data_IF_615288501167
#
_entry.id   IF_615288501167
#
_cell.length_a   1.000
_cell.length_b   1.000
_cell.length_c   1.000
_cell.angle_alpha   90.00
_cell.angle_beta   90.00
_cell.angle_gamma   90.00
#
_symmetry.space_group_name_H-M   'P 1'
#
loop_
_entity.id
_entity.type
_entity.pdbx_description
1 polymer ?
#
# COMPACT_ATOMS: atom_id res chain seq x y z
N UNK A 1 -7.36 13.13 -37.90
CA UNK A 1 -7.74 12.65 -36.37
C UNK A 1 -6.51 13.11 -35.64
N UNK A 2 -6.44 13.11 -34.80
CA UNK A 2 -5.49 13.29 -33.94
C UNK A 2 -5.04 11.42 -33.31
N UNK A 3 -3.70 11.25 -34.51
CA UNK A 3 -3.31 9.47 -33.99
C UNK A 3 -2.52 9.55 -32.48
N UNK A 4 -2.75 10.44 -31.61
CA UNK A 4 -2.61 10.43 -30.13
C UNK A 4 -3.03 8.94 -29.33
N UNK A 5 -1.88 7.90 -28.82
CA UNK A 5 -2.13 7.19 -27.82
C UNK A 5 -2.94 7.24 -26.89
N UNK A 6 -4.31 6.86 -26.81
CA UNK A 6 -5.43 6.75 -25.60
C UNK A 6 -4.36 6.36 -24.86
N UNK A 7 -4.54 7.67 -23.75
CA UNK A 7 -3.50 6.87 -22.50
C UNK A 7 -4.01 7.68 -21.26
N UNK A 8 -4.16 7.63 -20.47
CA UNK A 8 -4.38 8.15 -18.92
C UNK A 8 -3.56 7.98 -18.08
N UNK A 9 -3.88 8.42 -16.83
CA UNK A 9 -2.99 8.15 -15.43
C UNK A 9 -4.13 7.70 -14.64
N UNK A 10 -4.31 7.01 -13.48
CA UNK A 10 -4.62 6.61 -12.74
C UNK A 10 -3.89 6.56 -10.83
N UNK A 11 -4.65 7.34 -10.42
CA UNK A 11 -4.48 7.41 -8.59
C UNK A 11 -5.22 6.69 -8.16
N UNK A 12 -4.91 5.70 -7.07
CA UNK A 12 -5.38 4.80 -6.47
C UNK A 12 -5.33 4.73 -5.21
N UNK A 13 -6.10 4.73 -4.07
CA UNK A 13 -5.76 5.04 -2.96
C UNK A 13 -6.10 3.29 -1.94
N UNK A 14 -5.49 2.63 -1.53
CA UNK A 14 -5.99 0.69 -1.18
C UNK A 14 -5.43 1.26 0.37
N UNK A 15 -6.93 0.43 0.73
CA UNK A 15 -6.64 0.00 2.59
C UNK A 15 -5.98 -1.40 2.95
N UNK A 16 -4.81 -0.73 3.40
CA UNK A 16 -3.64 -1.86 3.79
C UNK A 16 -4.18 -3.31 4.63
N UNK A 17 -5.17 -2.92 5.11
CA UNK A 17 -5.60 -3.98 5.88
C UNK A 17 -6.58 -4.89 4.95
N UNK A 18 -7.36 -4.43 4.32
CA UNK A 18 -8.56 -5.45 4.01
C UNK A 18 -8.15 -5.48 2.49
N UNK A 19 -7.06 -4.79 1.68
CA UNK A 19 -6.35 -4.03 0.29
C UNK A 19 -7.25 -4.05 -0.60
N UNK A 20 -8.49 -3.55 -0.29
CA UNK A 20 -9.91 -2.99 -0.98
C UNK A 20 -9.52 -1.57 -1.72
N UNK A 21 -9.47 -0.87 -2.80
CA UNK A 21 -9.75 0.00 -3.06
C UNK A 21 -10.51 0.71 -2.58
N UNK A 22 -9.95 2.23 -1.89
CA UNK A 22 -10.92 3.21 -1.50
C UNK A 22 -11.69 3.92 -2.27
N UNK A 23 -10.81 4.26 -3.18
CA UNK A 23 -11.01 5.11 -4.03
C UNK A 23 -10.06 5.59 -5.32
N UNK A 24 -10.81 5.82 -6.66
CA UNK A 24 -9.67 5.84 -7.45
C UNK A 24 -10.34 6.87 -8.92
N UNK A 25 -8.74 7.75 -9.13
CA UNK A 25 -9.14 8.73 -10.05
C UNK A 25 -8.37 8.30 -11.41
N UNK A 26 -9.15 8.96 -12.19
CA UNK A 26 -8.91 9.04 -13.59
C UNK A 26 -8.29 10.33 -14.15
N UNK A 27 -7.06 10.70 -14.60
CA UNK A 27 -6.88 11.69 -15.50
C UNK A 27 -6.67 11.49 -17.02
N UNK A 28 -6.97 12.27 -17.72
CA UNK A 28 -6.73 12.19 -19.26
C UNK A 28 -5.51 11.99 -19.55
N UNK A 29 -4.88 12.74 -19.16
CA UNK A 29 -2.96 13.05 -19.60
C UNK A 29 -2.16 11.75 -18.97
N UNK A 30 -2.09 10.97 -19.43
CA UNK A 30 -0.93 10.45 -19.04
C UNK A 30 0.50 10.97 -18.48
N UNK A 31 0.85 12.03 -18.83
CA UNK A 31 2.33 12.87 -18.41
C UNK A 31 1.74 13.47 -17.31
N UNK A 32 0.42 13.60 -16.81
CA UNK A 32 0.28 14.02 -15.59
C UNK A 32 0.72 13.64 -14.52
N UNK A 33 1.81 15.12 -13.53
CA UNK A 33 2.42 14.74 -12.29
C UNK A 33 1.23 13.62 -11.45
N UNK A 34 1.83 12.99 -10.36
CA UNK A 34 0.64 12.62 -9.41
C UNK A 34 0.58 13.30 -8.33
N UNK A 35 1.04 14.50 -8.12
CA UNK A 35 0.54 16.13 -7.27
C UNK A 35 -1.10 16.42 -8.03
N UNK A 36 -1.39 15.77 -8.78
CA UNK A 36 -2.58 16.39 -9.53
C UNK A 36 -3.90 15.72 -8.63
N UNK A 37 -3.34 14.67 -7.70
CA UNK A 37 -4.30 13.86 -6.81
C UNK A 37 -4.30 14.13 -5.72
N UNK A 38 -3.63 15.41 -5.06
CA UNK A 38 -3.54 15.61 -3.75
C UNK A 38 -4.71 16.81 -3.30
N UNK A 39 -5.62 17.46 -4.29
CA UNK A 39 -6.72 17.81 -3.53
C UNK A 39 -7.35 16.81 -3.75
N UNK A 40 -7.74 15.92 -4.36
CA UNK A 40 -8.46 14.75 -4.10
C UNK A 40 -8.53 14.04 -2.76
N UNK A 41 -6.98 13.77 -2.58
CA UNK A 41 -6.68 12.59 -1.81
C UNK A 41 -6.55 13.41 -0.31
N UNK A 42 -6.81 15.02 -0.58
CA UNK A 42 -6.88 15.71 0.48
C UNK A 42 -8.21 15.59 1.18
N UNK A 43 -9.42 15.82 0.35
CA UNK A 43 -11.00 15.69 0.87
C UNK A 43 -11.08 14.15 1.02
N UNK A 44 -10.62 13.44 0.31
CA UNK A 44 -10.69 12.46 1.02
C UNK A 44 -10.38 11.74 2.15
N UNK A 45 -8.89 11.65 2.82
CA UNK A 45 -8.69 11.19 4.20
C UNK A 45 -9.50 11.95 4.95
N UNK A 46 -9.43 11.15 6.42
CA UNK A 46 -10.33 11.68 7.61
C UNK A 46 -9.06 12.08 8.33
N UNK A 47 -9.51 12.83 9.65
CA UNK A 47 -8.23 12.89 11.03
C UNK A 47 -8.15 11.07 11.33
N UNK A 48 -7.05 11.25 12.51
CA UNK A 48 -6.31 9.90 12.53
C UNK A 48 -5.97 9.16 11.27
N UNK A 49 -6.07 9.41 10.24
CA UNK A 49 -5.30 8.47 8.62
C UNK A 49 -3.91 8.29 9.00
N UNK A 50 -3.14 7.22 8.34
CA UNK A 50 -1.87 7.52 8.31
C UNK A 50 -1.47 6.98 7.18
N UNK A 51 -0.80 7.62 6.06
CA UNK A 51 -1.03 7.41 4.57
C UNK A 51 0.16 6.89 4.76
N UNK A 52 0.79 6.25 3.43
CA UNK A 52 1.71 5.40 2.82
C UNK A 52 2.15 6.24 1.87
N UNK A 53 3.12 7.46 1.19
CA UNK A 53 3.17 8.01 0.43
C UNK A 53 4.18 7.61 -0.27
N UNK A 54 4.29 7.57 -1.93
CA UNK A 54 5.43 6.99 -2.67
C UNK A 54 5.86 8.35 -2.90
N UNK A 55 7.42 8.61 -3.56
CA UNK A 55 8.43 9.64 -3.64
C UNK A 55 7.84 10.85 -4.53
N UNK A 56 6.64 10.15 -5.57
CA UNK A 56 6.05 11.16 -6.22
C UNK A 56 5.09 12.16 -5.64
N UNK A 57 4.64 11.95 -4.14
CA UNK A 57 3.93 12.66 -3.32
C UNK A 57 4.89 13.77 -2.82
N UNK A 58 6.12 14.28 -3.01
CA UNK A 58 6.86 15.00 -1.88
C UNK A 58 7.24 16.16 -2.54
N UNK A 59 5.84 16.64 -1.57
CA UNK A 59 5.32 18.16 -1.55
C UNK A 59 5.52 18.89 -0.60
N UNK A 60 6.02 19.64 0.14
CA UNK A 60 6.05 19.96 1.40
C UNK A 60 4.29 20.84 2.35
N UNK A 61 4.03 21.69 1.24
CA UNK A 61 2.73 22.19 1.32
C UNK A 61 1.45 21.00 1.51
N UNK A 62 1.93 20.32 0.85
CA UNK A 62 0.65 19.41 0.49
C UNK A 62 0.64 18.03 2.18
N UNK A 63 2.08 18.60 2.74
CA UNK A 63 2.35 17.31 4.01
C UNK A 63 2.40 18.17 4.80
N UNK A 64 2.21 19.50 4.57
CA UNK A 64 1.98 20.52 6.01
C UNK A 64 0.33 20.26 5.97
N UNK A 65 -0.59 20.60 5.11
CA UNK A 65 -1.95 20.05 5.11
C UNK A 65 -2.34 19.37 5.61
N UNK A 66 -1.59 17.88 5.40
CA UNK A 66 -2.22 16.66 5.66
C UNK A 66 -2.06 16.70 6.97
N UNK A 67 -0.93 17.05 7.96
CA UNK A 67 -0.33 17.63 9.17
C UNK A 67 -1.65 18.37 9.38
N UNK A 68 -1.42 19.33 9.46
CA UNK A 68 -2.82 20.06 9.99
C UNK A 68 -4.37 19.54 10.04
N UNK A 69 -4.38 18.92 9.21
CA UNK A 69 -5.67 18.02 9.24
C UNK A 69 -5.71 16.40 10.32
N UNK A 70 -4.63 16.43 11.06
CA UNK A 70 -4.26 15.31 11.68
C UNK A 70 -4.31 14.43 11.00
N UNK A 71 -4.17 14.20 9.67
CA UNK A 71 -3.54 13.11 8.71
C UNK A 71 -2.22 12.88 9.08
N UNK A 72 -1.52 11.64 9.67
CA UNK A 72 0.00 11.18 9.39
C UNK A 72 0.39 10.34 8.42
N UNK A 73 1.62 10.69 7.96
CA UNK A 73 2.52 10.42 6.70
C UNK A 73 4.13 9.49 6.82
N UNK A 74 3.76 8.34 6.02
CA UNK A 74 5.22 7.82 5.98
C UNK A 74 5.38 8.00 4.38
N UNK A 75 6.91 8.48 4.13
CA UNK A 75 7.46 8.32 2.72
C UNK A 75 8.65 8.11 3.17
N UNK A 76 9.42 8.12 1.73
CA UNK A 76 11.14 8.31 2.09
C UNK A 76 11.46 9.20 1.60
N UNK A 77 12.91 9.70 1.89
CA UNK A 77 13.72 10.78 1.94
C UNK A 77 14.14 10.58 0.12
N UNK A 78 14.02 11.84 -0.44
CA UNK A 78 14.18 11.68 -1.96
C UNK A 78 16.10 12.06 -1.65
N UNK A 79 16.46 11.78 -2.54
CA UNK A 79 17.81 12.04 -2.99
C UNK A 79 18.28 13.63 -2.96
N UNK A 80 19.16 13.95 -2.31
CA UNK A 80 19.56 15.52 -2.65
C UNK A 80 18.83 16.29 -1.71
N UNK A 81 17.57 15.92 -1.10
CA UNK A 81 16.72 16.67 0.02
C UNK A 81 17.75 17.56 1.03
N UNK A 82 17.55 18.65 1.43
CA UNK A 82 18.42 18.98 2.20
C UNK A 82 17.24 19.59 3.79
N UNK A 83 18.07 18.99 4.49
CA UNK A 83 17.47 19.30 5.90
C UNK A 83 18.28 19.40 6.94
N UNK A 84 17.85 20.13 8.10
CA UNK A 84 18.74 20.13 9.82
C UNK A 84 18.49 19.27 10.50
N UNK A 85 18.63 18.77 11.37
CA UNK A 85 18.99 17.58 12.46
C UNK A 85 18.61 18.85 13.31
N UNK A 86 17.56 18.68 13.88
CA UNK A 86 16.85 19.24 15.64
C UNK A 86 17.29 18.27 16.55
N UNK A 87 17.32 16.82 16.29
CA UNK A 87 17.52 16.51 17.55
C UNK A 87 17.89 15.19 17.08
N UNK A 88 18.55 14.17 17.79
CA UNK A 88 18.72 13.02 17.92
C UNK A 88 18.10 12.27 18.81
N UNK A 89 17.13 11.03 18.21
CA UNK A 89 16.64 9.99 18.94
C UNK A 89 16.87 8.86 19.49
N UNK A 90 17.90 8.59 18.12
CA UNK A 90 18.84 7.48 18.51
C UNK A 90 19.60 6.97 17.11
N UNK A 91 21.41 6.95 17.38
CA UNK A 91 22.39 6.61 16.77
C UNK A 91 22.80 5.46 16.72
N UNK A 92 22.94 4.63 16.11
CA UNK A 92 23.61 2.67 16.28
C UNK A 92 23.90 2.32 14.82
N UNK A 93 24.78 1.86 15.03
CA UNK A 93 25.56 1.06 13.81
C UNK A 93 24.21 0.41 12.94
N UNK A 94 23.02 0.32 13.16
CA UNK A 94 22.31 -0.29 12.22
C UNK A 94 20.53 0.77 12.05
N UNK A 95 20.82 1.51 13.24
CA UNK A 95 19.78 2.50 13.35
C UNK A 95 19.99 3.78 13.31
N UNK A 96 19.56 4.76 12.57
CA UNK A 96 19.58 6.66 13.20
C UNK A 96 18.37 6.93 13.00
N UNK A 97 17.86 7.48 14.37
CA UNK A 97 16.43 7.91 14.48
C UNK A 97 16.96 9.86 14.41
N UNK A 98 15.50 10.53 13.97
CA UNK A 98 16.13 12.00 14.34
C UNK A 98 15.17 12.74 13.69
N UNK A 99 15.01 13.71 14.55
CA UNK A 99 13.75 15.03 14.16
C UNK A 99 14.65 15.80 13.07
N UNK A 100 13.78 16.23 12.04
CA UNK A 100 14.96 17.17 11.11
C UNK A 100 13.48 18.34 10.47
N UNK A 101 14.21 19.54 10.27
CA UNK A 101 13.66 20.46 9.75
C UNK A 101 13.68 20.64 8.20
N UNK A 102 12.83 20.33 7.41
CA UNK A 102 12.80 20.55 5.89
C UNK A 102 12.14 21.58 5.39
N UNK A 103 12.30 21.93 4.29
CA UNK A 103 11.71 23.66 3.57
C UNK A 103 12.59 24.63 3.75
N UNK A 104 12.12 25.68 2.63
CA UNK A 104 13.11 26.95 3.04
C UNK A 104 12.14 27.69 3.34
N UNK A 105 11.38 27.75 3.90
CA UNK A 105 10.28 28.65 4.89
C UNK A 105 9.30 29.82 4.01
N UNK A 106 9.39 29.20 2.42
CA UNK A 106 8.89 29.93 1.70
C UNK A 106 7.05 29.75 1.46
N UNK A 107 6.25 30.36 0.78
CA UNK A 107 5.17 30.01 0.47
C UNK A 107 4.96 28.34 -0.21
N UNK A 108 5.75 27.98 -1.13
CA UNK A 108 5.81 27.07 -1.76
C UNK A 108 6.50 25.70 -1.41
N UNK A 109 7.31 26.20 -0.14
CA UNK A 109 8.15 24.87 0.17
C UNK A 109 8.48 25.64 2.01
N UNK A 110 7.52 25.16 2.41
CA UNK A 110 7.02 25.72 4.08
C UNK A 110 8.25 24.76 4.97
N UNK A 111 8.71 25.58 5.68
CA UNK A 111 9.25 24.85 6.69
C UNK A 111 8.33 23.70 7.76
N UNK A 112 9.03 22.33 7.96
CA UNK A 112 7.74 21.50 8.15
C UNK A 112 9.06 20.76 9.16
N UNK A 113 8.46 20.44 10.10
CA UNK A 113 9.14 19.60 11.02
C UNK A 113 8.77 17.72 10.65
N UNK A 114 9.86 16.48 10.39
CA UNK A 114 9.39 15.47 10.25
C UNK A 114 10.82 14.02 11.06
N UNK A 115 10.47 13.28 11.01
CA UNK A 115 10.95 12.44 12.00
C UNK A 115 11.83 11.46 10.50
N UNK A 116 12.92 11.56 10.74
CA UNK A 116 13.74 10.68 9.72
C UNK A 116 14.39 9.46 10.27
N UNK A 117 13.80 8.44 9.75
CA UNK A 117 14.34 6.79 10.19
C UNK A 117 14.93 6.32 9.34
N UNK A 118 16.49 5.94 9.80
CA UNK A 118 17.56 5.36 8.58
C UNK A 118 17.70 3.93 9.08
N UNK A 119 17.28 2.90 8.37
CA UNK A 119 17.74 1.19 8.36
C UNK A 119 18.71 0.92 8.18
N UNK A 120 19.65 0.37 8.36
CA UNK A 120 20.64 -0.52 7.36
C UNK A 120 20.16 -1.42 7.51
N UNK A 121 20.42 -1.98 5.89
CA UNK A 121 20.27 -3.79 5.66
C UNK A 121 21.51 -3.54 4.91
N UNK A 122 22.39 -4.92 5.43
CA UNK A 122 23.45 -5.42 4.92
C UNK A 122 24.46 -3.81 4.94
N UNK A 123 25.14 -3.17 3.43
CA UNK A 123 25.76 -1.97 3.25
C UNK A 123 24.50 -0.99 3.06
N UNK A 124 23.61 -1.07 2.56
CA UNK A 124 22.62 -0.04 2.43
C UNK A 124 21.96 0.47 3.47
N UNK A 125 21.80 2.00 3.31
CA UNK A 125 20.84 2.68 4.49
C UNK A 125 19.12 2.95 4.00
N UNK A 126 18.75 2.20 4.00
CA UNK A 126 17.10 3.30 3.68
C UNK A 126 16.26 3.73 4.53
N UNK A 127 16.50 5.38 3.84
CA UNK A 127 15.79 6.77 4.52
C UNK A 127 13.89 6.44 4.21
N UNK A 128 13.09 7.00 5.96
CA UNK A 128 11.83 6.90 5.70
C UNK A 128 11.65 8.18 6.22
N UNK A 129 10.78 8.89 6.07
CA UNK A 129 10.36 10.27 6.60
C UNK A 129 9.13 9.67 7.73
N UNK A 130 8.62 10.49 8.41
CA UNK A 130 7.39 10.39 8.66
C UNK A 130 6.86 11.44 9.92
N UNK A 131 5.54 12.11 9.61
CA UNK A 131 5.12 12.81 10.46
C UNK A 131 5.02 12.65 11.68
N UNK A 132 5.23 11.33 12.44
CA UNK A 132 4.91 10.97 14.13
C UNK A 132 6.22 10.96 14.17
N UNK A 133 6.23 12.14 15.19
CA UNK A 133 7.21 12.40 15.70
C UNK A 133 7.79 11.61 17.31
N UNK A 134 6.88 10.83 17.56
CA UNK A 134 7.11 10.21 18.92
C UNK A 134 7.44 8.92 18.53
N UNK A 135 8.70 8.28 18.73
CA UNK A 135 8.80 6.94 18.69
C UNK A 135 8.26 5.88 19.27
N UNK A 136 7.63 6.38 20.79
CA UNK A 136 6.88 5.28 21.24
C UNK A 136 5.43 5.28 20.71
N UNK A 137 5.28 5.97 19.60
CA UNK A 137 3.71 6.20 19.17
C UNK A 137 4.10 5.03 17.98
N UNK A 138 5.32 5.53 16.80
CA UNK A 138 5.71 4.67 16.02
C UNK A 138 6.80 4.17 15.66
N UNK A 139 7.38 2.91 16.65
CA UNK A 139 8.49 2.59 16.55
C UNK A 139 9.43 2.49 15.54
N UNK A 140 10.81 2.95 15.01
CA UNK A 140 11.35 3.03 14.09
C UNK A 140 11.33 2.24 12.85
N UNK A 141 11.38 0.12 13.54
CA UNK A 141 11.28 -0.90 12.80
C UNK A 141 9.96 -0.84 11.94
N UNK A 142 8.95 -0.78 12.69
CA UNK A 142 7.48 -0.40 12.37
C UNK A 142 7.33 0.62 11.35
N UNK A 143 7.68 1.73 10.94
CA UNK A 143 7.90 2.68 9.90
C UNK A 143 8.22 2.31 9.12
N UNK A 144 9.22 0.96 8.84
CA UNK A 144 9.78 0.36 7.84
C UNK A 144 9.02 -0.35 7.01
N UNK A 145 8.73 -1.64 8.21
CA UNK A 145 7.66 -2.62 7.81
C UNK A 145 6.23 -1.80 7.14
N UNK A 146 6.04 -0.86 7.82
CA UNK A 146 4.63 -0.54 6.98
C UNK A 146 5.02 0.17 6.19
N UNK A 147 6.15 1.00 5.69
CA UNK A 147 6.00 1.69 4.22
C UNK A 147 6.89 0.37 3.09
N UNK A 148 7.37 -0.73 3.84
CA UNK A 148 7.91 -2.26 3.31
C UNK A 148 5.91 -2.52 2.61
N UNK A 149 5.02 -2.46 3.07
CA UNK A 149 3.46 -2.80 2.59
C UNK A 149 3.26 -2.22 1.62
N UNK A 150 3.31 -1.10 1.34
CA UNK A 150 3.85 0.12 0.41
C UNK A 150 3.38 -0.80 -1.28
N UNK A 151 4.11 -1.75 -1.19
CA UNK A 151 4.05 -2.40 -2.33
C UNK A 151 3.12 -3.30 -2.57
N UNK A 152 2.28 -2.97 -1.91
CA UNK A 152 0.89 -4.18 -1.93
C UNK A 152 -0.17 -3.68 -3.30
N UNK A 153 -0.07 -2.43 -3.31
CA UNK A 153 -0.37 -1.32 -4.21
C UNK A 153 0.03 -1.88 -5.93
N UNK A 154 1.31 -1.90 -5.76
CA UNK A 154 2.14 -2.19 -6.94
C UNK A 154 1.22 -4.08 -7.53
N UNK A 155 1.51 -4.83 -6.50
CA UNK A 155 0.86 -5.76 -6.74
C UNK A 155 -0.46 -6.10 -7.05
N UNK A 156 -1.67 -4.74 -6.76
CA UNK A 156 -2.61 -4.99 -7.08
C UNK A 156 -3.08 -4.06 -8.63
N UNK A 157 -2.13 -3.30 -8.87
CA UNK A 157 -1.70 -2.75 -10.12
C UNK A 157 -1.38 -3.87 -11.39
N UNK A 158 -0.53 -4.23 -10.50
CA UNK A 158 -0.15 -6.27 -11.79
C UNK A 158 -1.62 -6.63 -12.32
N UNK A 159 -2.24 -7.07 -10.71
CA UNK A 159 -3.22 -7.57 -11.06
C UNK A 159 -4.21 -6.88 -12.11
N UNK A 160 -4.74 -5.67 -11.51
CA UNK A 160 -5.74 -5.11 -12.57
C UNK A 160 -4.83 -4.66 -14.32
N UNK A 161 -3.98 -4.31 -14.77
CA UNK A 161 -3.01 -4.43 -15.54
C UNK A 161 -2.72 -5.03 -16.14
N UNK A 162 -2.36 -6.59 -15.62
CA UNK A 162 -2.00 -7.96 -16.29
C UNK A 162 -3.07 -8.46 -16.42
N UNK A 163 -3.28 -8.97 -15.10
CA UNK A 163 -4.46 -10.22 -15.16
C UNK A 163 -5.77 -10.00 -15.35
N UNK A 164 -6.26 -8.86 -15.56
CA UNK A 164 -7.57 -8.71 -16.00
C UNK A 164 -7.65 -7.30 -17.17
N UNK A 165 -6.38 -7.01 -17.73
CA UNK A 165 -6.50 -6.78 -18.66
C UNK A 165 -6.47 -4.98 -18.92
N UNK A 166 -6.51 -4.61 -18.12
CA UNK A 166 -6.75 -2.94 -18.44
C UNK A 166 -5.46 -2.34 -18.79
N UNK A 167 -4.59 -3.11 -19.43
CA UNK A 167 -3.29 -2.80 -20.07
C UNK A 167 -3.73 -1.93 -21.50
N UNK A 168 -4.79 -2.61 -22.26
CA UNK A 168 -5.74 -2.37 -23.16
C UNK A 168 -7.30 -1.82 -23.34
N UNK A 169 -7.35 -0.63 -23.69
CA UNK A 169 -8.36 0.06 -23.82
C UNK A 169 -9.16 -0.04 -24.83
N UNK A 170 -10.54 -1.02 -24.50
CA UNK A 170 -11.33 -1.27 -25.64
C UNK A 170 -11.55 -0.61 -26.03
N UNK A 171 -11.54 0.89 -26.10
CA UNK A 171 -12.53 1.72 -26.52
C UNK A 171 -11.91 3.38 -26.49
N UNK A 172 -12.17 3.85 -27.39
CA UNK A 172 -11.84 5.37 -27.65
C UNK A 172 -12.54 6.16 -26.94
N UNK A 173 -13.77 5.79 -26.40
CA UNK A 173 -14.84 7.01 -25.68
C UNK A 173 -13.75 7.60 -24.17
N UNK A 174 -14.03 8.44 -23.85
CA UNK A 174 -14.01 8.54 -22.04
C UNK A 174 -14.55 7.90 -21.02
N UNK A 175 -15.79 8.04 -21.31
CA UNK A 175 -16.37 7.33 -20.49
C UNK A 175 -17.00 5.60 -21.08
N UNK A 176 -16.36 4.78 -21.70
CA UNK A 176 -16.09 3.84 -22.29
C UNK A 176 -14.88 3.39 -21.32
N UNK A 177 -13.86 4.24 -21.18
CA UNK A 177 -12.33 3.75 -20.65
C UNK A 177 -13.00 4.01 -19.10
N UNK A 178 -13.53 5.02 -18.86
CA UNK A 178 -13.67 5.26 -17.53
C UNK A 178 -14.51 3.80 -16.95
N UNK A 179 -15.62 3.38 -17.85
CA UNK A 179 -16.42 2.22 -17.45
C UNK A 179 -15.48 0.56 -17.21
N UNK A 180 -14.52 0.70 -18.09
CA UNK A 180 -13.54 -0.12 -18.25
C UNK A 180 -12.73 -0.22 -17.10
N UNK A 181 -11.93 0.40 -16.76
CA UNK A 181 -11.60 1.13 -15.71
C UNK A 181 -12.07 0.95 -14.03
N UNK A 182 -13.45 1.38 -13.84
CA UNK A 182 -14.15 1.26 -12.71
C UNK A 182 -14.66 -0.73 -12.77
N UNK A 183 -15.29 -1.30 -13.87
CA UNK A 183 -15.31 -2.61 -13.66
C UNK A 183 -14.51 -3.58 -13.39
N UNK A 184 -13.24 -2.98 -13.82
CA UNK A 184 -11.77 -4.14 -13.48
C UNK A 184 -11.75 -3.92 -12.12
N UNK A 185 -11.43 -2.76 -11.80
CA UNK A 185 -11.70 -2.38 -10.04
C UNK A 185 -12.53 -3.32 -9.38
N UNK A 186 -13.42 -3.35 -9.79
CA UNK A 186 -14.86 -4.00 -9.08
C UNK A 186 -14.58 -5.77 -8.96
N UNK A 187 -14.25 -5.66 -10.41
CA UNK A 187 -13.59 -7.14 -10.38
C UNK A 187 -12.39 -7.56 -9.07
N UNK A 188 -10.95 -6.43 -9.32
CA UNK A 188 -10.18 -6.59 -8.43
C UNK A 188 -10.82 -7.13 -6.83
N UNK A 189 -11.54 -6.15 -6.27
CA UNK A 189 -12.29 -6.24 -5.28
C UNK A 189 -13.03 -7.81 -4.93
N UNK A 190 -14.09 -7.68 -5.80
CA UNK A 190 -14.33 -9.24 -5.36
C UNK A 190 -13.69 -10.14 -5.71
N UNK A 191 -12.13 -10.35 -6.68
CA UNK A 191 -11.46 -11.40 -6.11
C UNK A 191 -10.58 -11.38 -5.42
N UNK A 192 -10.23 -10.15 -4.33
CA UNK A 192 -9.83 -10.27 -3.09
C UNK A 192 -10.33 -10.64 -2.03
N UNK A 193 -11.57 -9.82 -1.87
CA UNK A 193 -12.67 -10.77 -1.04
C UNK A 193 -13.23 -12.30 -1.30
N UNK A 194 -12.96 -13.11 -2.16
CA UNK A 194 -13.17 -13.86 -2.58
C UNK A 194 -11.64 -14.88 -2.13
N UNK A 195 -10.57 -14.14 -2.61
CA UNK A 195 -9.58 -14.81 -1.94
C UNK A 195 -9.28 -14.86 -0.60
N UNK A 196 -9.55 -14.06 0.25
CA UNK A 196 -9.63 -13.54 1.59
C UNK A 196 -10.76 -15.07 2.46
N UNK A 197 -11.58 -14.86 1.93
CA UNK A 197 -12.80 -15.98 2.55
C UNK A 197 -12.16 -17.33 2.23
N UNK A 198 -11.42 -17.74 1.01
CA UNK A 198 -10.43 -18.79 0.72
C UNK A 198 -9.68 -18.77 1.90
N UNK A 199 -8.86 -18.01 2.25
CA UNK A 199 -7.72 -17.96 3.08
C UNK A 199 -8.35 -18.36 4.39
N UNK A 200 -9.26 -17.87 4.82
CA UNK A 200 -10.40 -17.89 5.86
C UNK A 200 -10.55 -19.64 6.17
N UNK A 201 -10.87 -20.05 4.93
CA UNK A 201 -11.23 -21.78 5.05
C UNK A 201 -10.66 -22.50 5.15
N UNK A 202 -9.12 -21.66 4.70
CA UNK A 202 -8.34 -22.81 4.56
C UNK A 202 -7.00 -22.63 5.78
N UNK A 203 -7.61 -21.78 6.45
CA UNK A 203 -6.58 -21.23 7.64
C UNK A 203 -5.37 -20.90 7.66
N UNK A 204 -4.80 -20.16 6.65
CA UNK A 204 -3.78 -19.54 5.57
C UNK A 204 -3.71 -18.30 5.53
N UNK A 205 -2.87 -17.70 6.35
CA UNK A 205 -2.38 -15.67 5.55
C UNK A 205 -3.02 -15.60 4.39
N UNK A 206 -3.52 -14.40 3.86
CA UNK A 206 -4.26 -13.97 2.80
C UNK A 206 -2.76 -14.06 1.79
N UNK A 207 -1.70 -13.70 2.27
CA UNK A 207 -0.15 -13.85 1.96
C UNK A 207 0.09 -14.83 0.55
N UNK A 208 -0.53 -16.01 1.40
CA UNK A 208 -0.50 -17.31 0.90
C UNK A 208 -1.48 -17.59 -0.52
N UNK A 209 -2.55 -17.05 -0.60
CA UNK A 209 -3.26 -17.07 -1.81
C UNK A 209 -2.87 -16.52 -2.95
N UNK A 210 -3.49 -17.24 -4.28
CA UNK A 210 -2.63 -16.65 -5.33
C UNK A 210 -4.42 -16.18 -5.78
N UNK A 211 -4.34 -14.75 -6.21
CA UNK A 211 -5.35 -14.54 -6.96
C UNK A 211 -5.44 -14.89 -8.42
N UNK A 212 -4.20 -14.68 -8.70
CA UNK A 212 -3.84 -15.32 -10.24
C UNK A 212 -4.56 -16.69 -10.78
N UNK A 213 -4.41 -17.83 -9.13
CA UNK A 213 -4.84 -19.01 -9.57
C UNK A 213 -6.44 -19.19 -9.38
N UNK A 214 -6.72 -18.24 -8.31
CA UNK A 214 -8.19 -18.09 -8.36
C UNK A 214 -8.47 -17.25 -9.38
N UNK A 215 -8.49 -16.67 -9.84
CA UNK A 215 -8.91 -15.99 -11.69
C UNK A 215 -8.84 -16.96 -12.34
N UNK A 216 -7.88 -17.45 -12.79
CA UNK A 216 -8.03 -19.04 -13.95
C UNK A 216 -8.83 -19.71 -13.30
N UNK A 217 -8.77 -20.31 -12.34
CA UNK A 217 -10.02 -21.11 -11.84
C UNK A 217 -11.32 -21.00 -11.75
N UNK A 218 -11.43 -19.61 -11.89
CA UNK A 218 -12.72 -19.21 -12.13
C UNK A 218 -13.90 -20.10 -13.05
N UNK A 219 -12.97 -20.39 -14.47
CA UNK A 219 -13.78 -21.00 -15.13
C UNK A 219 -14.25 -22.47 -14.90
N UNK A 220 -12.77 -23.08 -14.42
CA UNK A 220 -12.97 -24.72 -13.86
C UNK A 220 -14.37 -24.66 -12.72
N UNK A 221 -14.34 -23.60 -11.68
CA UNK A 221 -15.57 -23.56 -11.01
C UNK A 221 -16.87 -23.42 -11.67
N UNK A 222 -16.96 -22.40 -12.87
CA UNK A 222 -18.08 -22.81 -13.42
C UNK A 222 -18.82 -23.60 -14.15
N UNK A 223 -17.76 -24.07 -14.57
CA UNK A 223 -17.95 -25.87 -15.41
C UNK A 223 -18.50 -26.83 -14.34
N UNK A 224 -17.25 -26.85 -13.06
CA UNK A 224 -18.30 -27.62 -12.00
C UNK A 224 -19.75 -27.47 -11.41
N UNK A 225 -19.71 -25.97 -11.38
CA UNK A 225 -21.03 -25.62 -11.01
C UNK A 225 -22.01 -25.88 -11.50
N UNK A 226 -22.18 -25.93 -13.23
CA UNK A 226 -23.27 -26.17 -14.01
C UNK A 226 -23.30 -27.53 -14.03
N UNK A 227 -22.57 -28.38 -13.96
CA UNK A 227 -22.56 -29.76 -13.93
C UNK A 227 -23.50 -30.40 -12.55
N UNK A 228 -23.33 -29.35 -11.32
CA UNK A 228 -23.81 -29.74 -10.13
C UNK A 228 -23.08 -30.43 -9.31
N UNK A 229 -21.79 -29.90 -9.38
CA UNK A 229 -20.67 -30.75 -8.79
C UNK A 229 -19.82 -29.98 -7.78
N UNK A 230 -20.40 -28.49 -7.90
CA UNK A 230 -19.95 -27.43 -7.03
C UNK A 230 -21.06 -26.38 -6.98
N UNK A 231 -21.13 -25.87 -5.67
CA UNK A 231 -22.14 -25.10 -5.46
C UNK A 231 -21.79 -23.63 -4.71
N UNK A 232 -20.84 -23.58 -4.12
CA UNK A 232 -19.60 -22.54 -3.26
C UNK A 232 -18.66 -22.58 -3.89
N UNK A 233 -18.26 -21.54 -4.37
CA UNK A 233 -17.11 -20.62 -4.62
C UNK A 233 -15.57 -21.00 -3.66
N UNK A 234 -15.78 -20.52 -2.82
CA UNK A 234 -15.14 -20.45 -1.49
C UNK A 234 -14.94 -21.95 -1.39
N UNK A 235 -15.75 -22.95 -1.15
CA UNK A 235 -15.58 -24.17 -0.52
C UNK A 235 -14.46 -24.73 -2.01
N UNK A 236 -15.30 -24.30 -2.87
CA UNK A 236 -14.87 -25.45 -4.28
C UNK A 236 -13.16 -24.84 -4.42
N UNK A 237 -12.54 -24.15 -4.00
CA UNK A 237 -11.23 -23.40 -3.99
C UNK A 237 -10.59 -23.46 -2.90
N UNK A 238 -11.12 -24.01 -1.51
CA UNK A 238 -10.26 -24.75 -0.23
C UNK A 238 -10.59 -26.38 -0.46
N UNK A 239 -10.94 -27.21 -1.38
CA UNK A 239 -11.43 -28.29 -1.15
C UNK A 239 -10.13 -29.30 -1.69
N UNK A 240 -9.83 -30.34 -1.02
CA UNK A 240 -8.62 -31.07 -1.51
C UNK A 240 -8.25 -31.39 -2.57
N UNK A 241 -9.27 -31.77 -2.79
CA UNK A 241 -9.32 -32.45 -4.23
C UNK A 241 -8.95 -30.90 -5.62
N UNK A 242 -9.14 -30.06 -5.67
CA UNK A 242 -8.23 -28.95 -5.98
C UNK A 242 -7.59 -27.66 -5.76
N UNK A 243 -6.26 -28.98 -4.82
CA UNK A 243 -5.13 -28.18 -4.59
C UNK A 243 -4.50 -27.85 -5.74
N UNK A 244 -4.08 -29.09 -6.50
CA UNK A 244 -3.62 -28.77 -7.51
C UNK A 244 -3.90 -27.84 -8.73
N UNK A 245 -5.19 -26.82 -8.20
CA UNK A 245 -5.13 -25.27 -9.33
C UNK A 245 -4.03 -24.57 -8.53
N UNK A 246 -2.92 -25.06 -7.45
CA UNK A 246 -2.21 -23.71 -6.95
C UNK A 246 -2.70 -22.61 -6.56
N UNK A 247 -3.85 -23.09 -5.78
CA UNK A 247 -4.38 -21.70 -5.04
C UNK A 247 -3.27 -20.96 -4.10
N UNK A 248 -2.69 -22.16 -3.34
CA UNK A 248 -2.11 -21.96 -1.70
C UNK A 248 -0.16 -21.67 -2.79
N UNK A 249 -0.02 -20.73 -2.61
CA UNK A 249 1.41 -20.36 -3.00
C UNK A 249 2.32 -21.14 -2.10
N UNK A 250 3.62 -21.96 -3.08
CA UNK A 250 4.40 -23.28 -2.28
C UNK A 250 5.39 -21.64 -1.31
N UNK A 251 5.82 -21.58 -0.22
CA UNK A 251 6.67 -21.43 0.30
C UNK A 251 8.23 -20.72 -0.34
N UNK A 252 8.17 -19.58 -1.09
CA UNK A 252 9.49 -19.57 -1.54
C UNK A 252 10.40 -19.39 0.07
N UNK A 253 11.69 -19.62 -0.57
CA UNK A 253 12.66 -19.47 0.59
C UNK A 253 12.79 -18.28 1.20
N UNK A 254 12.90 -17.92 2.26
CA UNK A 254 12.91 -16.59 2.46
C UNK A 254 13.71 -15.51 1.63
N UNK A 255 13.40 -15.12 0.79
CA UNK A 255 14.37 -13.55 0.71
C UNK A 255 15.10 -13.09 1.93
N UNK A 256 16.67 -13.43 2.09
CA UNK A 256 16.99 -12.71 3.08
C UNK A 256 16.10 -11.66 4.08
N UNK A 257 15.46 -12.17 4.76
CA UNK A 257 14.44 -10.81 5.63
C UNK A 257 15.35 -10.09 6.10
N UNK A 258 15.21 -8.66 5.91
CA UNK A 258 16.40 -7.39 6.85
C UNK A 258 16.41 -8.48 8.13
N UNK A 259 17.45 -9.04 8.49
CA UNK A 259 17.58 -9.23 10.05
C UNK A 259 17.34 -8.19 10.85
N UNK A 260 15.91 -7.97 11.33
CA UNK A 260 15.97 -6.69 12.45
C UNK A 260 16.00 -7.48 13.50
N UNK A 261 17.35 -6.97 13.78
CA UNK A 261 18.38 -7.51 15.49
C UNK A 261 17.12 -7.71 16.03
N UNK A 262 16.84 -9.00 17.12
CA UNK A 262 15.48 -9.15 18.05
C UNK A 262 15.92 -7.90 19.36
N UNK A 263 14.91 -6.98 19.84
CA UNK A 263 14.40 -6.19 20.55
C UNK A 263 15.44 -6.83 21.61
N UNK A 264 16.63 -5.93 22.22
CA UNK A 264 16.67 -6.59 22.92
C UNK A 264 15.86 -6.93 24.24
N UNK A 265 15.60 -8.23 24.63
CA UNK A 265 14.83 -8.79 25.43
C UNK A 265 14.37 -7.75 26.88
N UNK A 266 15.23 -6.87 27.53
CA UNK A 266 15.02 -5.88 28.30
C UNK A 266 13.86 -4.88 27.86
N UNK A 267 13.33 -4.75 26.66
CA UNK A 267 12.61 -3.56 26.17
C UNK A 267 11.08 -4.22 26.37
N UNK A 268 11.11 -5.40 26.76
CA UNK A 268 9.48 -6.27 26.27
C UNK A 268 9.06 -6.68 27.83
N UNK A 269 9.82 -6.12 28.89
CA UNK A 269 9.10 -6.31 30.24
C UNK A 269 8.83 -5.40 30.39
N UNK A 270 8.82 -3.77 30.44
CA UNK A 270 8.52 -2.93 31.09
C UNK A 270 7.66 -1.82 29.80
N UNK A 271 6.36 -1.98 29.71
CA UNK A 271 5.68 -1.24 29.06
C UNK A 271 5.07 -0.73 27.44
N UNK A 272 4.94 -1.96 26.89
CA UNK A 272 4.76 -2.13 25.62
C UNK A 272 3.00 -2.43 26.14
N UNK A 273 2.17 -1.95 26.85
CA UNK A 273 0.67 -2.29 26.42
C UNK A 273 0.25 -2.65 25.11
N UNK A 274 0.19 -3.39 24.40
CA UNK A 274 -0.34 -3.96 23.25
C UNK A 274 -1.70 -3.24 23.60
N UNK A 275 -2.22 -1.68 23.12
CA UNK A 275 -3.93 -1.50 23.04
C UNK A 275 -3.74 -2.98 21.93
N UNK A 276 -4.94 -3.66 22.59
CA UNK A 276 -5.94 -3.93 21.94
C UNK A 276 -6.28 -3.53 21.22
N UNK A 277 -7.15 -3.65 19.81
CA UNK A 277 -7.97 -2.49 18.83
C UNK A 277 -9.05 -2.42 18.97
N UNK A 278 -9.12 -1.60 19.93
CA UNK A 278 -10.70 -1.12 19.85
C UNK A 278 -11.03 -0.66 18.61
N UNK A 279 -12.52 -0.97 19.31
CA UNK A 279 -13.06 -1.42 17.28
C UNK A 279 -13.33 -0.08 16.89
N UNK A 280 -12.46 1.04 16.22
CA UNK A 280 -12.19 1.98 15.36
C UNK A 280 -10.62 1.71 15.87
N UNK A 281 -10.24 0.85 14.73
CA UNK A 281 -8.86 1.35 13.93
C UNK A 281 -8.77 2.16 13.17
N UNK A 282 -7.25 3.35 13.28
CA UNK A 282 -7.57 3.93 11.72
C UNK A 282 -7.28 3.22 10.67
N UNK A 283 -7.84 3.82 9.88
CA UNK A 283 -7.90 3.22 8.21
C UNK A 283 -6.59 3.32 7.85
N UNK A 284 -5.74 2.56 7.40
CA UNK A 284 -3.81 2.70 7.14
C UNK A 284 -4.28 2.91 5.54
N UNK A 285 -3.84 3.87 4.96
CA UNK A 285 -4.32 3.52 3.58
C UNK A 285 -2.86 4.08 2.44
N UNK A 286 -2.26 3.04 1.66
CA UNK A 286 -1.77 3.40 0.39
C UNK A 286 -1.68 4.24 -0.90
N UNK A 287 -1.06 5.11 -1.10
CA UNK A 287 -1.24 5.70 -2.51
C UNK A 287 -0.18 5.19 -3.41
N UNK A 288 -0.46 4.55 -4.75
CA UNK A 288 0.69 4.90 -5.84
C UNK A 288 0.37 5.68 -6.81
N UNK A 289 1.30 5.97 -7.74
CA UNK A 289 2.07 6.42 -9.06
C UNK A 289 0.55 6.31 -10.31
#
# INVERSE_FOLDING_TARGET
MPTGQLAGKMGVVIDLVTRLPVEIWFQENAKASDMKFESDLLNLVKSETLLLLDRGFCHYQFWQQLVEKNVQLITRLNNGASYTVERVLTNSYSLRDRTIRMGAGTTKTPCITMRLVEIKSGKTWHSYLTSVLDPLILPPYVVADLYGRRWRIEEAFNTVKRLLGLSYLWTGSLNGIKLQLWGTWLFYAVLVDLGDAVADELSVPFDRISLEMIYRGLYHFYVAHHKGLANHPVKYFAAAENQDLGIVKSLRKPFKKLIVAPFPAQATREGLFFCEPSAQTPLTTALAP
#
